data_IF_918682914812
#
_entry.id   IF_918682914812
#
_cell.length_a   1.000
_cell.length_b   1.000
_cell.length_c   1.000
_cell.angle_alpha   90.00
_cell.angle_beta   90.00
_cell.angle_gamma   90.00
#
_symmetry.space_group_name_H-M   'P 1'
#
loop_
_entity.id
_entity.type
_entity.pdbx_description
1 polymer ?
#
# COMPACT_ATOMS: atom_id res chain seq x y z
N UNK A 1 6.12 -33.58 16.85
CA UNK A 1 5.09 -35.10 15.95
C UNK A 1 5.30 -34.58 14.66
N UNK A 2 4.87 -35.65 14.15
CA UNK A 2 5.24 -35.90 12.79
C UNK A 2 4.13 -34.42 11.70
N UNK A 3 4.65 -33.52 10.87
CA UNK A 3 3.62 -33.10 10.05
C UNK A 3 2.64 -33.86 9.28
N UNK A 4 1.47 -33.23 9.83
CA UNK A 4 0.02 -34.02 8.45
C UNK A 4 0.70 -33.61 7.16
N UNK A 5 0.00 -34.77 6.14
CA UNK A 5 0.53 -34.22 4.54
C UNK A 5 0.37 -33.10 4.42
N UNK A 6 -0.60 -31.84 4.56
CA UNK A 6 -0.64 -30.75 4.15
C UNK A 6 0.62 -29.69 4.91
N UNK A 7 1.13 -30.04 6.37
CA UNK A 7 2.06 -29.51 6.79
C UNK A 7 3.62 -30.04 6.10
N UNK A 8 3.73 -31.29 5.61
CA UNK A 8 4.84 -31.70 4.73
C UNK A 8 5.19 -30.82 3.17
N UNK A 9 3.70 -30.64 3.18
CA UNK A 9 3.84 -29.63 1.62
C UNK A 9 4.20 -28.44 2.07
N UNK A 10 3.55 -27.45 3.12
CA UNK A 10 3.98 -26.48 3.11
C UNK A 10 5.51 -26.20 3.28
N UNK A 11 5.94 -27.20 4.52
CA UNK A 11 7.69 -27.49 4.54
C UNK A 11 8.69 -27.31 3.65
N UNK A 12 8.07 -28.16 2.12
CA UNK A 12 9.10 -28.40 0.91
C UNK A 12 8.67 -26.97 0.85
N UNK A 13 7.55 -26.57 0.20
CA UNK A 13 7.49 -24.95 0.20
C UNK A 13 8.22 -24.06 0.40
N UNK A 14 8.92 -23.57 1.98
CA UNK A 14 9.45 -22.75 2.62
C UNK A 14 11.30 -23.73 2.12
N UNK A 15 11.43 -24.67 2.13
CA UNK A 15 12.43 -24.78 2.30
C UNK A 15 13.12 -24.57 0.82
N UNK A 16 12.06 -25.21 -0.34
CA UNK A 16 12.44 -24.38 -2.11
C UNK A 16 12.37 -23.12 -1.60
N UNK A 17 11.32 -22.18 -1.52
CA UNK A 17 11.65 -20.34 -1.17
C UNK A 17 12.87 -20.15 -0.95
N UNK A 18 13.50 -20.54 0.54
CA UNK A 18 14.61 -20.33 0.93
C UNK A 18 15.74 -20.41 0.46
N UNK A 19 16.10 -21.48 -0.37
CA UNK A 19 16.77 -21.89 -1.38
C UNK A 19 16.74 -21.06 -2.67
N UNK A 20 15.67 -20.48 -3.07
CA UNK A 20 15.72 -19.94 -4.41
C UNK A 20 15.94 -18.39 -4.16
N UNK A 21 15.83 -17.73 -2.98
CA UNK A 21 15.88 -16.77 -2.12
C UNK A 21 17.50 -15.79 -2.65
N UNK A 22 17.06 -14.84 -3.61
CA UNK A 22 18.51 -13.67 -3.65
C UNK A 22 18.14 -12.89 -2.65
N UNK A 23 18.66 -12.55 -1.52
CA UNK A 23 18.82 -10.93 -1.13
C UNK A 23 18.75 -10.14 -2.34
N UNK A 24 18.25 -8.90 -1.62
CA UNK A 24 18.30 -7.61 -2.36
C UNK A 24 19.48 -7.27 -1.61
N UNK A 25 20.06 -6.09 -2.62
CA UNK A 25 21.05 -5.11 -2.05
C UNK A 25 20.53 -4.12 -1.25
N UNK A 26 21.40 -4.13 0.06
CA UNK A 26 20.38 -2.73 0.89
C UNK A 26 21.54 -1.75 1.15
N UNK A 27 22.57 -1.56 0.10
CA UNK A 27 23.59 -0.41 0.30
C UNK A 27 22.81 0.74 -0.14
N UNK A 28 23.45 1.63 0.20
CA UNK A 28 22.97 3.10 0.11
C UNK A 28 22.66 3.05 -1.29
N UNK A 29 23.07 2.63 -2.59
CA UNK A 29 23.09 2.87 -3.84
C UNK A 29 21.18 2.64 -4.45
N UNK A 30 20.51 2.11 -3.63
CA UNK A 30 19.02 1.98 -3.27
C UNK A 30 18.79 0.72 -4.63
N UNK A 31 19.52 0.11 -4.94
CA UNK A 31 19.51 -0.97 -5.74
C UNK A 31 18.47 -2.63 -5.67
N UNK A 32 18.39 -2.20 -4.51
CA UNK A 32 17.03 -3.13 -3.85
C UNK A 32 15.48 -3.19 -4.49
N UNK A 33 15.23 -2.00 -4.98
CA UNK A 33 13.90 -2.04 -5.74
C UNK A 33 13.94 -1.71 -7.33
N UNK A 34 13.97 -2.87 -7.81
CA UNK A 34 14.27 -3.01 -9.31
C UNK A 34 12.99 -2.51 -10.10
N UNK A 35 11.98 -2.42 -9.68
CA UNK A 35 10.32 -2.22 -10.46
C UNK A 35 10.17 -1.41 -11.72
N UNK A 36 10.82 -0.24 -11.41
CA UNK A 36 10.70 1.09 -11.64
C UNK A 36 11.05 0.63 -13.35
N UNK A 37 12.36 0.13 -13.35
CA UNK A 37 13.40 -0.48 -14.61
C UNK A 37 12.34 -1.34 -15.22
N UNK A 38 11.34 -1.78 -14.92
CA UNK A 38 10.24 -2.49 -15.25
C UNK A 38 8.99 -2.46 -16.21
N UNK A 39 8.98 -0.92 -15.06
CA UNK A 39 7.65 -0.19 -15.42
C UNK A 39 7.96 1.25 -16.52
N UNK A 40 9.55 1.19 -16.42
CA UNK A 40 9.73 2.19 -17.90
C UNK A 40 10.13 1.83 -19.20
N UNK A 41 10.60 0.71 -19.03
CA UNK A 41 11.06 -0.40 -20.26
C UNK A 41 10.03 -0.33 -21.34
N UNK A 42 9.19 -0.57 -21.51
CA UNK A 42 7.83 -0.48 -22.30
C UNK A 42 7.83 1.06 -22.71
N UNK A 43 8.21 2.31 -22.05
CA UNK A 43 8.56 3.75 -22.38
C UNK A 43 10.59 3.78 -23.32
N UNK A 44 10.65 2.68 -23.65
CA UNK A 44 12.33 2.66 -24.14
C UNK A 44 12.56 3.80 -25.51
N UNK A 45 11.72 3.84 -26.70
CA UNK A 45 11.47 4.32 -27.50
C UNK A 45 11.08 5.85 -27.49
N UNK A 46 10.88 6.48 -26.14
CA UNK A 46 10.55 7.99 -25.66
C UNK A 46 9.16 8.16 -25.43
N UNK A 47 9.27 9.24 -24.63
CA UNK A 47 7.89 9.82 -24.05
C UNK A 47 7.71 11.55 -24.81
N UNK A 48 6.79 11.05 -25.36
CA UNK A 48 6.62 12.76 -26.01
C UNK A 48 5.24 13.83 -25.38
N UNK A 49 5.26 14.59 -26.02
CA UNK A 49 4.73 15.89 -25.22
C UNK A 49 3.54 15.36 -25.80
N UNK A 50 2.65 14.85 -26.68
CA UNK A 50 1.07 14.25 -27.16
C UNK A 50 1.00 13.48 -25.80
N UNK A 51 1.95 12.64 -25.58
CA UNK A 51 1.54 11.08 -24.94
C UNK A 51 1.34 11.64 -23.45
N UNK A 52 2.15 12.87 -23.14
CA UNK A 52 1.96 13.69 -21.38
C UNK A 52 0.49 14.29 -21.48
N UNK A 53 0.28 15.37 -22.87
CA UNK A 53 -0.98 15.45 -22.98
C UNK A 53 -2.30 15.02 -22.69
N UNK A 54 -2.58 13.67 -23.81
CA UNK A 54 -3.29 12.87 -23.53
C UNK A 54 -3.32 12.00 -21.78
N UNK A 55 -2.21 11.83 -21.33
CA UNK A 55 -2.26 11.47 -19.80
C UNK A 55 -2.91 12.65 -18.98
N UNK A 56 -3.09 13.80 -19.57
CA UNK A 56 -3.42 14.67 -18.25
C UNK A 56 -4.50 14.59 -17.63
N UNK A 57 -5.82 14.02 -18.24
CA UNK A 57 -6.82 13.47 -17.58
C UNK A 57 -7.00 12.39 -16.48
N UNK A 58 -5.83 11.81 -16.40
CA UNK A 58 -5.74 10.48 -16.14
C UNK A 58 -5.11 10.76 -14.50
N UNK A 59 -4.57 12.22 -14.17
CA UNK A 59 -3.55 12.45 -12.94
C UNK A 59 -3.81 14.01 -12.39
N UNK A 60 -2.86 14.65 -11.76
CA UNK A 60 -2.16 15.72 -11.43
C UNK A 60 -0.76 16.13 -12.46
N UNK A 61 -1.16 16.93 -13.15
CA UNK A 61 0.35 17.45 -14.29
C UNK A 61 0.74 18.13 -13.20
N UNK A 62 2.43 17.22 -12.93
CA UNK A 62 3.31 18.11 -12.90
C UNK A 62 4.81 18.50 -13.49
N UNK A 63 5.25 19.95 -13.29
CA UNK A 63 6.51 20.02 -14.07
C UNK A 63 7.50 20.66 -12.76
N UNK A 64 9.19 19.84 -12.92
CA UNK A 64 10.01 20.69 -12.67
C UNK A 64 10.87 21.29 -14.09
N UNK A 65 11.15 22.94 -13.41
CA UNK A 65 11.41 23.88 -14.71
C UNK A 65 12.57 24.68 -13.64
N UNK A 66 13.80 24.50 -13.76
CA UNK A 66 15.07 25.16 -13.39
C UNK A 66 14.68 24.62 -12.05
N UNK A 67 15.00 23.48 -11.48
CA UNK A 67 15.27 23.10 -9.95
C UNK A 67 13.36 23.24 -9.37
N UNK A 68 12.56 24.21 -10.01
CA UNK A 68 11.21 24.61 -9.12
C UNK A 68 9.73 23.66 -9.92
N UNK A 69 9.59 23.54 -8.80
CA UNK A 69 8.19 22.38 -8.77
C UNK A 69 6.65 22.90 -9.00
N UNK A 70 6.04 23.19 -10.19
CA UNK A 70 4.91 23.85 -10.49
C UNK A 70 4.11 22.09 -10.92
N UNK A 71 2.79 22.64 -10.26
CA UNK A 71 1.51 21.62 -10.56
C UNK A 71 0.32 22.24 -11.21
N UNK A 72 -0.25 21.65 -12.13
CA UNK A 72 -1.91 21.68 -12.30
C UNK A 72 -2.48 22.44 -10.80
N UNK A 73 -3.60 22.99 -11.26
CA UNK A 73 -4.44 24.11 -9.95
C UNK A 73 -5.20 22.78 -8.89
N UNK A 74 -5.54 22.35 -9.86
CA UNK A 74 -6.46 20.82 -9.86
C UNK A 74 -5.86 19.54 -8.98
N UNK A 75 -5.92 19.19 -7.14
CA UNK A 75 -5.67 17.56 -7.16
C UNK A 75 -6.74 17.75 -6.21
N UNK A 76 -7.17 16.20 -6.81
CA UNK A 76 -8.61 16.18 -6.20
C UNK A 76 -8.62 15.28 -5.10
N UNK A 77 -7.36 14.87 -4.50
CA UNK A 77 -6.74 14.43 -2.93
C UNK A 77 -5.65 16.01 -2.47
N UNK A 78 -5.76 16.58 -1.95
CA UNK A 78 -4.88 17.81 -1.75
C UNK A 78 -3.75 17.19 -1.14
N UNK A 79 -4.28 16.37 0.03
CA UNK A 79 -3.52 15.84 1.11
C UNK A 79 -2.30 14.83 0.79
N UNK A 80 -2.47 13.91 -0.76
CA UNK A 80 -1.65 13.01 -1.26
C UNK A 80 -1.07 13.63 -2.08
N UNK A 81 -1.25 14.40 -2.88
CA UNK A 81 -0.18 15.90 -3.55
C UNK A 81 0.57 16.57 -2.79
N UNK A 82 0.29 16.56 -1.25
CA UNK A 82 0.98 17.13 -0.17
C UNK A 82 2.43 15.95 0.22
N UNK A 83 2.03 14.63 0.30
CA UNK A 83 2.61 13.77 0.29
C UNK A 83 3.61 13.57 -0.68
N UNK A 84 3.09 13.23 -2.01
CA UNK A 84 4.30 13.31 -3.31
C UNK A 84 4.99 14.24 -2.96
N UNK A 85 4.67 16.22 -3.24
CA UNK A 85 5.37 16.57 -2.95
C UNK A 85 6.81 16.89 -1.82
N UNK A 86 6.21 16.56 -0.83
CA UNK A 86 7.88 16.05 0.06
C UNK A 86 8.61 15.52 -0.57
N UNK A 87 8.43 14.25 -1.05
CA UNK A 87 9.87 13.76 -1.71
C UNK A 87 10.51 14.45 -3.09
N UNK A 88 9.20 15.40 -3.75
CA UNK A 88 10.01 15.52 -4.84
C UNK A 88 10.40 16.86 -4.35
N UNK A 89 10.30 17.52 -3.56
CA UNK A 89 11.02 19.00 -3.11
C UNK A 89 11.96 18.74 -2.60
N UNK A 90 12.22 17.41 -1.82
CA UNK A 90 13.75 17.05 -1.46
C UNK A 90 15.06 16.94 -2.22
N UNK A 91 14.14 16.39 -3.41
CA UNK A 91 15.15 16.37 -4.88
C UNK A 91 15.06 16.92 -6.02
N UNK A 92 14.40 18.44 -5.97
CA UNK A 92 14.96 19.17 -6.64
C UNK A 92 15.75 20.10 -6.92
N UNK A 93 16.82 19.64 -6.00
CA UNK A 93 18.51 20.38 -6.72
C UNK A 93 18.97 19.37 -7.72
N UNK A 94 18.63 18.09 -7.84
CA UNK A 94 19.28 16.77 -8.61
C UNK A 94 18.32 16.74 -9.99
N UNK A 95 16.95 17.20 -9.98
CA UNK A 95 16.33 16.45 -10.80
C UNK A 95 16.33 17.55 -11.69
N UNK A 96 16.60 17.37 -13.29
CA UNK A 96 15.99 17.99 -14.13
C UNK A 96 14.76 17.82 -14.79
N UNK A 97 14.94 19.27 -15.77
CA UNK A 97 13.03 19.37 -16.16
C UNK A 97 13.21 18.32 -17.00
N UNK A 98 11.60 18.10 -16.26
CA UNK A 98 10.59 17.31 -16.77
C UNK A 98 8.94 17.48 -16.52
N UNK A 99 8.22 17.03 -17.47
CA UNK A 99 6.62 17.41 -17.04
C UNK A 99 6.15 15.44 -16.90
N UNK A 100 5.63 15.66 -15.85
CA UNK A 100 4.62 14.02 -15.40
C UNK A 100 3.68 13.93 -14.95
N UNK A 101 2.55 13.00 -15.40
CA UNK A 101 1.19 12.77 -14.55
C UNK A 101 1.57 11.82 -13.59
N UNK A 102 0.82 12.61 -12.11
CA UNK A 102 0.95 11.50 -10.67
C UNK A 102 -0.75 11.29 -10.82
N UNK A 103 -1.09 10.18 -11.13
CA UNK A 103 -2.84 9.79 -10.19
C UNK A 103 -2.43 9.68 -9.07
N UNK A 104 -3.35 10.08 -8.47
CA UNK A 104 -3.61 10.38 -7.04
C UNK A 104 -5.06 9.61 -5.98
N UNK A 105 -5.38 8.51 -7.58
CA UNK A 105 -6.66 7.75 -6.95
C UNK A 105 -6.07 6.73 -6.68
N UNK A 106 -6.91 5.74 -6.16
CA UNK A 106 -6.40 4.46 -5.78
C UNK A 106 -6.32 3.53 -6.85
N UNK A 107 -7.07 3.36 -7.34
CA UNK A 107 -6.98 2.75 -8.49
C UNK A 107 -6.01 3.17 -9.76
N UNK A 108 -5.31 2.28 -10.47
CA UNK A 108 -4.70 2.57 -11.55
C UNK A 108 -5.22 3.15 -12.73
N UNK A 109 -4.46 3.77 -14.00
CA UNK A 109 -5.41 4.16 -15.11
C UNK A 109 -4.84 3.81 -16.06
N UNK A 110 -4.03 3.13 -16.84
CA UNK A 110 -3.33 2.73 -17.93
C UNK A 110 -3.60 1.48 -18.26
N UNK A 111 -4.76 0.72 -18.88
CA UNK A 111 -5.10 -0.11 -18.67
C UNK A 111 -4.55 -1.12 -20.31
N UNK A 112 -3.51 -2.23 -19.73
CA UNK A 112 -2.51 -3.10 -21.01
C UNK A 112 -3.29 -3.37 -22.55
N UNK A 113 -4.70 -2.96 -22.47
CA UNK A 113 -5.57 -3.21 -23.62
C UNK A 113 -5.86 -1.48 -24.21
N UNK A 114 -5.17 -0.53 -23.89
CA UNK A 114 -5.53 0.83 -24.37
C UNK A 114 -4.30 1.45 -24.92
N UNK A 115 -4.51 2.29 -25.03
CA UNK A 115 -3.05 3.44 -25.14
C UNK A 115 -2.34 3.63 -24.18
N UNK A 116 -0.72 3.35 -24.54
CA UNK A 116 -0.29 3.40 -23.73
C UNK A 116 0.23 5.33 -23.11
N UNK A 117 0.27 4.80 -22.20
CA UNK A 117 0.40 6.85 -22.01
C UNK A 117 1.41 6.51 -20.16
N UNK A 118 2.02 7.71 -20.01
CA UNK A 118 3.18 7.87 -18.98
C UNK A 118 2.63 8.04 -17.67
N UNK A 119 1.85 7.45 -16.81
CA UNK A 119 1.17 7.84 -15.50
C UNK A 119 1.62 6.79 -14.86
N UNK A 120 2.05 7.75 -13.68
CA UNK A 120 2.43 7.42 -12.54
C UNK A 120 0.99 6.88 -11.36
N UNK A 121 1.11 5.64 -10.93
CA UNK A 121 0.46 5.40 -9.74
C UNK A 121 0.76 4.41 -8.88
N UNK A 122 0.32 4.39 -7.59
CA UNK A 122 1.02 4.03 -6.48
C UNK A 122 0.85 1.91 -6.22
N UNK A 123 0.17 1.67 -7.19
CA UNK A 123 -0.31 0.46 -7.07
C UNK A 123 -1.22 -0.29 -8.34
N UNK A 124 -0.82 -1.04 -8.67
CA UNK A 124 -1.42 -2.37 -10.27
C UNK A 124 -1.08 -3.19 -9.59
N UNK A 125 -1.89 -3.88 -10.52
CA UNK A 125 -1.64 -5.45 -11.35
C UNK A 125 -0.66 -5.56 -12.41
N UNK A 126 -0.33 -7.36 -13.06
CA UNK A 126 0.15 -7.11 -14.66
C UNK A 126 -0.57 -6.42 -15.55
N UNK A 127 -2.01 -6.49 -14.98
CA UNK A 127 -2.85 -5.35 -16.47
C UNK A 127 -3.01 -4.33 -16.29
N UNK A 128 -2.27 -3.37 -16.14
CA UNK A 128 -1.53 -1.79 -16.16
C UNK A 128 -0.18 -1.50 -16.09
N UNK A 129 -0.16 -0.93 -17.18
CA UNK A 129 1.16 -0.08 -17.48
C UNK A 129 1.51 1.42 -17.02
N UNK A 130 0.51 1.65 -15.70
CA UNK A 130 1.43 2.85 -14.18
C UNK A 130 2.72 2.56 -14.98
N UNK A 131 3.39 3.39 -14.09
CA UNK A 131 4.68 3.47 -13.31
C UNK A 131 4.18 3.57 -12.02
N UNK A 132 5.07 2.49 -11.14
CA UNK A 132 4.82 2.76 -9.78
C UNK A 132 5.45 3.71 -8.79
N UNK A 133 4.88 4.50 -7.84
CA UNK A 133 5.79 5.10 -7.50
C UNK A 133 5.76 5.19 -5.73
N UNK A 134 6.61 5.59 -5.12
CA UNK A 134 6.40 5.27 -3.62
C UNK A 134 4.65 5.69 -3.30
N UNK A 135 4.09 5.58 -2.11
CA UNK A 135 2.54 6.33 -1.98
C UNK A 135 3.20 7.42 -1.01
N UNK A 136 2.52 8.30 -1.25
CA UNK A 136 1.87 9.38 -0.81
C UNK A 136 2.08 9.20 0.87
N UNK A 137 1.61 8.66 1.46
CA UNK A 137 1.26 8.05 3.05
C UNK A 137 2.45 7.61 3.86
N UNK A 138 3.66 7.46 3.06
CA UNK A 138 4.99 7.47 3.82
C UNK A 138 5.06 9.16 4.12
N UNK A 139 4.66 9.91 3.73
CA UNK A 139 4.61 11.28 4.27
C UNK A 139 3.29 11.47 5.08
N UNK A 140 2.60 11.56 3.93
CA UNK A 140 0.88 12.08 4.84
C UNK A 140 0.04 11.81 3.55
N UNK A 141 -1.71 11.71 3.89
CA UNK A 141 -2.24 11.51 2.98
C UNK A 141 -3.13 10.21 2.44
N UNK A 142 -2.52 9.15 3.69
CA UNK A 142 -3.23 8.00 4.02
C UNK A 142 -4.88 8.08 4.36
N UNK A 143 -5.59 6.88 4.57
CA UNK A 143 -6.72 7.14 5.38
C UNK A 143 -6.73 7.75 6.51
N UNK A 144 -7.63 8.72 6.98
CA UNK A 144 -8.67 8.99 7.85
C UNK A 144 -8.99 8.58 8.34
N UNK A 145 -8.65 8.36 9.92
CA UNK A 145 -9.95 7.80 10.80
C UNK A 145 -9.56 8.21 12.00
N UNK A 146 -10.48 7.73 13.05
CA UNK A 146 -10.24 8.47 14.46
C UNK A 146 -9.19 8.13 14.93
N UNK A 147 -8.31 7.30 15.29
CA UNK A 147 -6.60 7.47 15.18
C UNK A 147 -5.78 8.02 14.54
N UNK A 148 -6.44 8.28 13.05
CA UNK A 148 -5.33 9.18 12.69
C UNK A 148 -5.75 10.42 12.06
N UNK A 149 -6.84 11.27 12.41
CA UNK A 149 -7.39 12.56 12.09
C UNK A 149 -6.52 13.20 10.83
N UNK A 150 -5.57 13.56 10.53
CA UNK A 150 -4.58 13.86 9.64
C UNK A 150 -4.15 12.86 8.32
N UNK A 151 -5.18 11.90 8.08
CA UNK A 151 -4.65 10.81 7.39
C UNK A 151 -3.18 10.10 8.25
N UNK A 152 -3.58 8.77 7.92
CA UNK A 152 -2.23 7.60 8.00
C UNK A 152 -0.73 8.37 6.89
N UNK A 153 0.16 8.60 7.78
CA UNK A 153 1.16 9.67 7.74
C UNK A 153 2.84 8.77 8.13
N UNK A 154 3.48 9.60 7.94
CA UNK A 154 4.75 9.16 8.72
C UNK A 154 4.99 8.31 9.25
N UNK A 155 5.49 7.72 7.85
CA UNK A 155 6.52 6.33 7.93
C UNK A 155 7.53 6.53 8.86
N UNK A 156 8.52 7.24 9.03
CA UNK A 156 9.48 7.33 9.74
C UNK A 156 9.06 7.12 11.27
N UNK A 157 7.51 7.91 12.02
CA UNK A 157 7.52 7.83 13.32
C UNK A 157 6.97 6.61 13.80
N UNK A 158 6.44 6.24 12.23
CA UNK A 158 5.74 4.47 13.09
C UNK A 158 6.64 3.09 12.77
N UNK A 159 7.74 3.44 11.76
CA UNK A 159 8.81 2.69 12.36
C UNK A 159 9.68 2.62 13.75
N UNK A 160 9.43 3.64 14.43
CA UNK A 160 9.67 3.24 15.64
C UNK A 160 9.05 2.98 16.39
N UNK A 161 7.79 3.38 16.36
CA UNK A 161 7.03 3.32 17.11
C UNK A 161 6.40 1.60 17.43
N UNK A 162 6.22 1.17 16.04
CA UNK A 162 5.92 -0.29 15.96
C UNK A 162 7.65 -1.39 16.47
N UNK A 163 8.78 -0.81 16.37
CA UNK A 163 9.46 -0.96 16.97
C UNK A 163 9.80 -2.20 18.30
N UNK A 164 9.26 -0.78 18.52
CA UNK A 164 9.13 -0.57 20.02
C UNK A 164 7.77 -0.86 20.56
N UNK A 165 6.70 -1.31 19.82
CA UNK A 165 6.05 -2.00 20.27
C UNK A 165 5.79 -3.82 20.24
N UNK A 166 6.78 -3.94 18.91
CA UNK A 166 7.55 -5.49 19.08
C UNK A 166 7.72 -6.22 19.95
N UNK A 167 9.33 -5.11 20.20
CA UNK A 167 9.79 -5.11 21.61
C UNK A 167 9.27 -5.70 23.08
N UNK A 168 8.44 -4.96 23.01
CA UNK A 168 6.81 -5.60 24.31
C UNK A 168 6.19 -6.82 23.84
N UNK A 169 6.00 -7.41 22.70
CA UNK A 169 5.46 -8.32 22.55
C UNK A 169 6.30 -9.20 21.82
N UNK A 170 7.38 -10.06 23.04
CA UNK A 170 7.76 -10.91 21.87
C UNK A 170 7.03 -12.25 21.66
N UNK A 171 8.13 -12.97 20.47
CA UNK A 171 6.88 -13.92 19.67
C UNK A 171 5.99 -14.93 21.14
N UNK A 172 7.06 -15.54 21.89
CA UNK A 172 6.05 -16.52 22.76
C UNK A 172 4.75 -15.70 23.61
N UNK A 173 4.92 -14.43 23.74
CA UNK A 173 3.99 -14.12 24.73
C UNK A 173 2.51 -13.73 23.94
N UNK A 174 2.90 -13.23 22.32
CA UNK A 174 1.47 -12.93 21.47
C UNK A 174 0.30 -14.12 21.38
N UNK A 175 -0.93 -13.62 21.22
CA UNK A 175 -2.06 -14.46 21.35
C UNK A 175 -1.92 -15.04 20.13
N UNK A 176 -2.03 -16.38 19.93
CA UNK A 176 -1.97 -17.84 18.83
C UNK A 176 -3.27 -17.02 18.28
N UNK A 177 -3.97 -16.26 18.32
CA UNK A 177 -5.42 -15.90 17.41
C UNK A 177 -4.59 -15.48 15.81
N UNK A 178 -5.49 -15.69 14.83
CA UNK A 178 -5.27 -14.51 13.66
C UNK A 178 -6.03 -13.35 13.98
N UNK A 179 -5.58 -12.44 13.04
CA UNK A 179 -6.19 -10.97 13.61
C UNK A 179 -6.31 -10.01 12.35
N UNK A 180 -6.97 -9.86 12.25
CA UNK A 180 -7.67 -8.53 11.21
C UNK A 180 -8.61 -7.35 12.24
N UNK A 181 -8.17 -5.93 11.81
CA UNK A 181 -9.32 -4.82 12.32
C UNK A 181 -9.40 -3.86 10.63
N UNK A 182 -10.38 -3.69 9.94
CA UNK A 182 -10.35 -2.52 9.03
C UNK A 182 -11.69 -2.98 8.40
N UNK A 183 -11.97 -2.13 7.57
CA UNK A 183 -13.48 -1.85 6.81
C UNK A 183 -13.58 -2.93 5.75
N UNK A 184 -14.83 -2.94 5.15
CA UNK A 184 -14.93 -3.91 3.90
C UNK A 184 -14.84 -3.41 2.36
N UNK A 185 -13.62 -2.82 2.40
CA UNK A 185 -13.00 -2.08 0.92
C UNK A 185 -12.94 -3.37 -0.34
N UNK A 186 -13.00 -4.50 0.03
CA UNK A 186 -12.91 -5.71 -1.00
C UNK A 186 -13.98 -6.83 -0.16
N UNK A 187 -14.53 -8.05 -1.13
CA UNK A 187 -15.37 -8.67 -0.21
C UNK A 187 -14.47 -10.27 -0.11
N UNK A 188 -13.38 -9.81 -0.81
CA UNK A 188 -12.29 -10.93 -0.25
C UNK A 188 -11.99 -10.68 1.01
N UNK A 189 -12.20 -10.12 2.04
CA UNK A 189 -12.17 -10.03 3.34
C UNK A 189 -13.18 -10.81 4.26
N UNK A 190 -14.56 -11.40 3.82
CA UNK A 190 -15.84 -11.61 3.93
C UNK A 190 -15.31 -13.32 4.97
N UNK A 191 -14.58 -13.92 4.17
CA UNK A 191 -14.04 -15.62 4.76
C UNK A 191 -13.67 -15.04 5.79
N UNK A 192 -12.44 -14.71 6.41
CA UNK A 192 -12.25 -14.54 7.59
C UNK A 192 -12.85 -13.68 8.73
N UNK A 193 -13.90 -12.60 8.55
CA UNK A 193 -14.97 -12.24 9.57
C UNK A 193 -15.73 -13.47 9.86
N UNK A 194 -16.41 -13.96 8.69
CA UNK A 194 -17.51 -14.86 9.13
C UNK A 194 -16.45 -16.22 10.20
N UNK A 195 -15.34 -16.36 9.31
CA UNK A 195 -14.66 -17.10 10.47
C UNK A 195 -14.45 -17.17 11.25
N UNK A 196 -14.57 -15.84 12.03
CA UNK A 196 -13.98 -15.29 13.17
C UNK A 196 -15.45 -15.08 14.32
N UNK A 197 -16.55 -14.98 13.42
CA UNK A 197 -17.83 -15.17 14.20
C UNK A 197 -18.06 -16.62 14.72
N UNK A 198 -17.61 -17.71 13.49
CA UNK A 198 -17.80 -19.31 13.55
C UNK A 198 -16.77 -19.64 14.82
N UNK A 199 -15.54 -19.18 14.57
CA UNK A 199 -14.51 -19.81 15.23
C UNK A 199 -13.71 -18.78 16.09
N UNK A 200 -14.21 -18.09 16.90
CA UNK A 200 -13.49 -16.53 17.72
C UNK A 200 -11.92 -17.25 18.51
N UNK A 201 -11.82 -18.64 18.92
CA UNK A 201 -10.29 -18.55 19.80
C UNK A 201 -9.46 -18.86 18.62
N UNK A 202 -10.06 -18.91 17.39
CA UNK A 202 -9.37 -19.14 16.12
C UNK A 202 -9.01 -17.76 15.47
N UNK A 203 -10.02 -16.95 15.64
CA UNK A 203 -9.58 -15.75 14.53
C UNK A 203 -10.36 -14.59 15.39
N UNK A 204 -9.51 -13.60 15.57
CA UNK A 204 -10.24 -12.27 15.60
C UNK A 204 -10.35 -11.37 14.73
N UNK A 205 -11.16 -11.55 13.72
CA UNK A 205 -11.35 -10.49 12.81
C UNK A 205 -12.60 -9.60 12.54
N UNK A 206 -12.77 -8.27 12.64
CA UNK A 206 -14.14 -7.25 12.53
C UNK A 206 -14.37 -6.34 11.70
N UNK A 207 -15.20 -6.09 11.32
CA UNK A 207 -15.25 -5.02 10.17
C UNK A 207 -15.24 -3.84 11.10
N UNK A 208 -14.75 -2.82 10.73
CA UNK A 208 -14.83 -1.14 10.95
C UNK A 208 -15.45 -0.90 10.28
N UNK A 209 -15.72 0.73 10.54
CA UNK A 209 -16.93 1.61 9.88
C UNK A 209 -15.86 2.38 8.90
N UNK A 210 -16.00 2.85 7.37
CA UNK A 210 -15.09 3.70 6.90
C UNK A 210 -16.09 5.22 6.08
N UNK A 211 -15.26 5.69 5.16
CA UNK A 211 -16.09 7.13 4.87
C UNK A 211 -17.10 7.16 4.09
N UNK A 212 -16.87 5.66 3.62
CA UNK A 212 -18.18 5.50 2.31
C UNK A 212 -19.06 4.45 2.54
N UNK A 213 -19.44 4.08 4.25
CA UNK A 213 -20.10 3.47 4.55
C UNK A 213 -21.57 3.86 4.20
N UNK A 214 -22.10 2.81 3.98
CA UNK A 214 -23.84 3.32 3.16
C UNK A 214 -24.69 2.57 4.42
N UNK A 215 -24.75 1.45 4.60
CA UNK A 215 -25.46 0.10 5.34
C UNK A 215 -25.22 -0.88 6.05
N UNK A 216 -25.56 -1.80 6.72
CA UNK A 216 -24.93 -2.61 7.53
C UNK A 216 -24.63 -3.75 7.03
N UNK A 217 -24.85 -4.16 6.08
CA UNK A 217 -24.14 -4.51 4.69
C UNK A 217 -22.64 -4.58 4.52
N UNK A 218 -22.33 -3.11 5.07
CA UNK A 218 -20.79 -2.77 4.92
C UNK A 218 -20.08 -3.52 6.18
N UNK A 219 -20.68 -3.90 7.37
CA UNK A 219 -20.29 -4.85 8.05
C UNK A 219 -20.43 -6.24 8.16
N UNK A 220 -21.46 -6.58 7.18
CA UNK A 220 -22.07 -7.97 6.86
C UNK A 220 -23.18 -7.94 8.05
N UNK A 221 -24.01 -7.06 8.57
CA UNK A 221 -25.28 -7.19 9.33
C UNK A 221 -25.04 -6.94 11.00
N UNK A 222 -23.44 -7.16 11.04
CA UNK A 222 -22.93 -6.51 12.67
C UNK A 222 -22.48 -5.24 13.27
N UNK A 223 -22.47 -4.54 13.76
CA UNK A 223 -22.29 -3.65 14.59
C UNK A 223 -21.00 -3.35 14.06
N UNK A 224 -20.48 -2.54 13.68
CA UNK A 224 -19.12 -1.80 13.45
C UNK A 224 -18.13 -1.57 14.66
N UNK A 225 -17.30 -2.58 14.34
CA UNK A 225 -15.83 -2.69 15.67
C UNK A 225 -15.47 -1.14 15.52
N UNK A 226 -14.51 -1.01 16.96
CA UNK A 226 -14.31 0.07 17.21
C UNK A 226 -12.32 -0.20 16.22
N UNK A 227 -11.78 0.89 15.76
CA UNK A 227 -10.32 1.00 15.19
C UNK A 227 -9.20 0.14 16.25
N UNK A 228 -8.25 -0.36 15.83
CA UNK A 228 -7.38 -0.74 16.90
C UNK A 228 -5.95 -0.30 16.40
N UNK A 229 -5.06 0.20 16.78
CA UNK A 229 -4.01 1.04 16.50
C UNK A 229 -2.82 0.30 15.82
N UNK A 230 -2.37 0.26 15.30
CA UNK A 230 -1.18 -0.41 14.28
C UNK A 230 -0.57 -0.94 15.40
N UNK A 231 0.31 -0.39 16.25
CA UNK A 231 0.80 -0.68 16.99
C UNK A 231 0.13 -2.21 18.08
N UNK A 232 -0.86 -1.99 18.54
CA UNK A 232 -2.03 -3.04 19.08
C UNK A 232 -1.95 -4.78 18.28
N UNK A 233 -1.29 -4.27 17.32
CA UNK A 233 -2.05 -5.90 16.52
C UNK A 233 -0.72 -6.36 16.77
N UNK A 234 0.78 -5.47 17.23
CA UNK A 234 1.75 -6.62 17.66
C UNK A 234 1.51 -7.53 18.72
N UNK A 235 0.65 -7.15 19.33
CA UNK A 235 0.39 -8.82 20.61
C UNK A 235 -0.27 -9.93 19.79
N UNK A 236 -0.69 -10.01 18.59
CA UNK A 236 -0.88 -11.29 17.94
C UNK A 236 -0.02 -12.06 16.87
N UNK A 237 0.12 -13.23 16.76
CA UNK A 237 0.93 -13.96 16.00
C UNK A 237 0.88 -13.74 14.09
N UNK A 238 -0.58 -14.13 14.15
CA UNK A 238 -0.74 -14.02 12.81
C UNK A 238 -2.16 -12.78 12.09
N UNK A 239 -0.98 -11.85 11.51
CA UNK A 239 -1.67 -10.68 11.02
C UNK A 239 -2.07 -10.94 9.77
N UNK A 240 -3.23 -10.93 9.09
CA UNK A 240 -3.99 -10.75 7.92
C UNK A 240 -4.12 -9.55 7.55
N UNK A 241 -3.54 -9.62 6.12
CA UNK A 241 -3.47 -8.72 4.89
C UNK A 241 -3.96 -8.77 3.54
N UNK A 242 -5.32 -7.42 3.29
CA UNK A 242 -5.50 -7.67 2.19
C UNK A 242 -5.97 -6.57 1.30
N UNK A 243 -5.95 -6.68 0.04
CA UNK A 243 -6.30 -6.21 -0.55
C UNK A 243 -7.40 -5.13 -0.45
N UNK A 244 -7.87 -4.11 -0.61
CA UNK A 244 -8.91 -3.18 -0.71
C UNK A 244 -9.41 -2.69 -2.01
N UNK A 245 -9.72 -1.01 -2.41
CA UNK A 245 -9.54 -1.04 -3.43
C UNK A 245 -8.19 -1.35 -4.57
N UNK A 246 -7.17 -0.98 -4.28
CA UNK A 246 -6.26 -1.88 -4.47
C UNK A 246 -5.06 -2.30 -3.76
N UNK A 247 -3.49 -2.23 -3.65
CA UNK A 247 -3.12 -2.49 -2.93
C UNK A 247 -3.38 -1.65 -1.43
N UNK A 248 -3.34 -2.42 0.19
CA UNK A 248 -3.48 -1.80 1.25
C UNK A 248 -1.97 -1.01 1.94
N UNK A 249 -2.20 -0.18 2.33
CA UNK A 249 -1.36 0.74 2.98
C UNK A 249 -1.16 -0.56 4.21
N UNK A 250 -2.08 -1.20 4.63
CA UNK A 250 -1.53 -1.70 6.03
C UNK A 250 -0.50 -2.88 6.08
N UNK A 251 -0.35 -3.29 5.26
CA UNK A 251 0.93 -4.62 4.58
C UNK A 251 2.34 -4.08 5.36
N UNK A 252 2.98 -2.87 4.74
CA UNK A 252 4.05 -2.18 5.72
C UNK A 252 4.60 -2.18 7.04
N UNK A 253 2.72 -2.16 8.00
CA UNK A 253 3.14 -1.94 9.22
C UNK A 253 2.75 -3.76 10.02
N UNK A 254 3.00 -4.68 9.33
CA UNK A 254 2.24 -5.64 9.63
C UNK A 254 3.68 -6.41 10.28
N UNK A 255 4.82 -5.90 9.38
CA UNK A 255 5.72 -6.27 9.90
C UNK A 255 6.90 -5.90 9.99
#
# INVERSE_FOLDING_TARGET
MNPTPNGKKYLTQIDTALENYIPCNTTDDCSCYTLYKNDLAIFKDGITKEMIEAASSKGVTYQIINHQLFRSSNCLFPARCQGVEYFIKKLLPELPDMEFIVNTRDWPQVSKWRELLPVFSFSKTSDYNDITYPAWTFWEGGPSISLYPRGLGRWDLHRESLAKSADLNPWSSKDPRAFFRGSRTSSERDSLVLLSRSQPDLVDAKYTKNQAWKSDADTLGEPAAGEVSLESHCKYKYLFNYRGVAASFRFKHLF
#
